data_IF_239487654797
#
_entry.id   IF_239487654797
#
_cell.length_a   1.000
_cell.length_b   1.000
_cell.length_c   1.000
_cell.angle_alpha   90.00
_cell.angle_beta   90.00
_cell.angle_gamma   90.00
#
_symmetry.space_group_name_H-M   'P 1'
#
loop_
_entity.id
_entity.type
_entity.pdbx_description
1 polymer ?
#
# COMPACT_ATOMS: atom_id res chain seq x y z
N UNK A 1 -8.25 8.49 4.68
CA UNK A 1 -6.87 8.59 3.54
C UNK A 1 -6.32 7.29 4.32
N UNK A 2 -4.83 7.06 2.54
CA UNK A 2 -4.51 5.54 2.31
C UNK A 2 -3.01 6.22 2.60
N UNK A 3 -2.40 5.26 3.45
CA UNK A 3 -0.49 5.33 3.40
C UNK A 3 -0.19 3.84 2.72
N UNK A 4 1.32 4.05 2.84
CA UNK A 4 2.04 3.28 1.90
C UNK A 4 3.45 2.43 2.76
N UNK A 5 3.60 1.05 2.56
CA UNK A 5 4.09 0.26 3.72
C UNK A 5 4.73 -0.82 2.60
N UNK A 6 5.63 -1.08 3.32
CA UNK A 6 6.20 -2.81 2.85
C UNK A 6 8.20 -2.58 2.77
N UNK A 7 8.37 -3.04 1.83
CA UNK A 7 9.80 -3.45 1.94
C UNK A 7 10.84 -2.89 0.48
N UNK A 8 11.82 -2.30 0.42
CA UNK A 8 12.17 -2.00 0.02
C UNK A 8 13.87 -3.12 -0.60
N UNK A 9 14.34 -3.70 -1.67
CA UNK A 9 15.75 -4.21 -2.17
C UNK A 9 16.56 -2.96 -2.41
N UNK A 10 17.77 -2.83 -0.95
CA UNK A 10 18.60 -1.74 -1.25
C UNK A 10 19.72 -2.57 -1.66
N UNK A 11 20.62 -1.99 -2.41
CA UNK A 11 21.92 -2.27 -2.98
C UNK A 11 22.70 -1.57 -1.93
N UNK A 12 23.32 -3.02 -0.81
CA UNK A 12 24.53 -2.47 0.38
C UNK A 12 26.09 -3.16 -0.19
N UNK A 13 27.07 -2.24 -0.84
CA UNK A 13 28.19 -2.62 -1.40
C UNK A 13 27.86 -3.65 -2.24
N UNK A 14 28.46 -4.84 -2.04
CA UNK A 14 28.52 -6.01 -3.02
C UNK A 14 26.88 -7.16 -2.76
N UNK A 15 26.18 -6.63 -1.99
CA UNK A 15 24.80 -7.30 -1.24
C UNK A 15 23.39 -6.66 -1.89
N UNK A 16 22.28 -7.57 -1.63
CA UNK A 16 21.06 -6.26 -1.62
C UNK A 16 21.11 -6.57 0.30
N UNK A 17 20.08 -5.77 0.61
CA UNK A 17 19.79 -5.95 1.71
C UNK A 17 18.56 -5.46 1.22
N UNK A 18 17.59 -6.05 2.70
CA UNK A 18 15.87 -5.69 2.62
C UNK A 18 15.60 -4.65 3.71
N UNK A 19 14.79 -3.30 3.41
CA UNK A 19 14.68 -2.55 3.94
C UNK A 19 13.03 -2.61 4.57
N UNK A 20 12.72 -2.61 5.63
CA UNK A 20 11.26 -2.42 5.78
C UNK A 20 10.58 -0.54 5.68
N UNK A 21 9.74 -0.19 5.43
CA UNK A 21 9.68 1.13 5.14
C UNK A 21 8.01 1.46 5.57
N UNK A 22 7.68 2.27 6.60
CA UNK A 22 6.10 2.69 6.55
C UNK A 22 6.35 4.33 6.67
N UNK A 23 5.64 4.88 5.60
CA UNK A 23 5.39 6.12 5.12
C UNK A 23 4.97 6.89 6.50
N UNK A 24 3.31 6.01 7.22
CA UNK A 24 2.83 6.78 8.00
C UNK A 24 2.42 7.65 8.35
N UNK A 25 1.84 8.65 7.09
CA UNK A 25 1.31 10.01 7.06
C UNK A 25 -0.01 9.39 5.91
N UNK A 26 -1.23 10.67 6.12
CA UNK A 26 -2.12 10.84 5.29
C UNK A 26 -1.53 11.22 3.64
N UNK A 27 -1.10 10.16 3.24
CA UNK A 27 -0.72 10.26 1.58
C UNK A 27 -1.76 10.18 0.55
N UNK A 28 -2.13 9.47 0.51
CA UNK A 28 -3.22 9.41 -0.71
C UNK A 28 -4.61 9.24 -0.31
N UNK A 29 -4.97 9.20 -1.46
CA UNK A 29 -6.56 8.69 -1.19
C UNK A 29 -7.06 7.81 -2.67
N UNK A 30 -7.74 7.13 -2.97
CA UNK A 30 -8.69 6.83 -4.11
C UNK A 30 -9.90 7.41 -4.37
N UNK A 31 -9.91 8.31 -5.64
CA UNK A 31 -11.08 9.31 -5.41
C UNK A 31 -12.20 8.21 -5.75
N UNK A 32 -13.76 9.28 -5.30
CA UNK A 32 -14.81 8.97 -6.07
C UNK A 32 -16.10 10.30 -6.39
N UNK A 33 -16.32 9.96 -7.25
CA UNK A 33 -17.37 10.81 -8.17
C UNK A 33 -18.91 11.29 -7.31
N UNK A 34 -18.81 12.17 -6.86
CA UNK A 34 -20.38 11.87 -7.08
C UNK A 34 -21.69 11.80 -8.35
N UNK A 35 -22.45 11.08 -7.40
CA UNK A 35 -23.76 10.95 -8.36
C UNK A 35 -23.94 11.63 -9.59
N UNK A 36 -23.78 13.24 -9.62
CA UNK A 36 -23.99 13.86 -10.48
C UNK A 36 -22.96 13.53 -11.76
N UNK A 37 -21.70 12.53 -11.67
CA UNK A 37 -20.93 12.49 -12.54
C UNK A 37 -21.10 11.07 -12.98
N UNK A 38 -21.40 10.45 -12.09
CA UNK A 38 -22.05 9.00 -12.43
C UNK A 38 -23.17 8.30 -11.74
N UNK A 39 -24.29 8.56 -12.72
CA UNK A 39 -25.90 8.22 -12.52
C UNK A 39 -26.13 6.98 -12.23
N UNK A 40 -25.17 5.67 -12.81
CA UNK A 40 -25.47 4.41 -12.31
C UNK A 40 -24.98 3.98 -10.88
N UNK A 41 -24.35 4.83 -10.15
CA UNK A 41 -23.74 5.04 -8.98
C UNK A 41 -24.89 3.81 -7.70
N UNK A 42 -25.92 4.48 -7.93
CA UNK A 42 -26.91 3.85 -6.85
C UNK A 42 -27.17 2.13 -7.30
N UNK A 43 -27.14 1.88 -8.54
CA UNK A 43 -27.44 0.61 -9.07
C UNK A 43 -26.34 -0.40 -9.05
N UNK A 44 -24.76 -0.20 -8.44
CA UNK A 44 -23.49 -0.78 -7.79
C UNK A 44 -22.91 -0.77 -9.26
N UNK A 45 -21.60 -0.79 -8.76
CA UNK A 45 -20.64 -0.56 -9.80
C UNK A 45 -19.17 -1.90 -9.95
N UNK A 46 -19.12 -2.58 -10.80
CA UNK A 46 -17.73 -3.29 -10.85
C UNK A 46 -16.75 -2.60 -11.15
N UNK A 47 -15.77 -2.51 -9.75
CA UNK A 47 -14.38 -1.88 -10.25
C UNK A 47 -13.42 -2.65 -11.12
N UNK A 48 -13.06 -1.87 -11.96
CA UNK A 48 -11.84 -2.39 -12.08
C UNK A 48 -10.98 -1.84 -11.47
N UNK A 49 -9.50 -2.80 -11.11
CA UNK A 49 -8.74 -2.28 -9.94
C UNK A 49 -7.53 -1.35 -10.47
N UNK A 50 -7.53 -1.85 -11.94
CA UNK A 50 -6.27 -1.26 -12.80
C UNK A 50 -6.45 0.32 -13.15
N UNK A 51 -7.76 0.73 -13.12
CA UNK A 51 -8.74 1.61 -13.32
C UNK A 51 -8.81 2.62 -12.72
N UNK A 52 -10.14 2.03 -11.61
CA UNK A 52 -10.62 2.76 -10.76
C UNK A 52 -10.19 2.86 -9.70
N UNK A 53 -9.35 2.36 -9.11
CA UNK A 53 -8.62 1.83 -8.08
C UNK A 53 -7.59 2.12 -8.12
N UNK A 54 -7.28 3.59 -9.22
CA UNK A 54 -5.82 3.89 -8.60
C UNK A 54 -5.86 5.20 -7.34
N UNK A 55 -4.70 5.37 -6.51
CA UNK A 55 -4.80 6.54 -5.99
C UNK A 55 -4.63 8.04 -6.40
N UNK A 56 -4.89 8.86 -6.09
CA UNK A 56 -4.44 10.32 -5.87
C UNK A 56 -3.01 10.26 -4.78
N UNK A 57 -1.82 10.86 -5.27
CA UNK A 57 -0.35 10.75 -4.69
C UNK A 57 0.20 12.15 -4.76
N UNK A 58 -0.29 12.70 -5.65
CA UNK A 58 0.38 14.32 -5.82
C UNK A 58 -0.67 15.05 -6.95
N UNK A 59 -0.72 16.36 -6.47
CA UNK A 59 -1.09 17.09 -7.73
C UNK A 59 0.17 17.96 -8.67
N UNK A 60 0.15 18.09 -10.20
CA UNK A 60 1.04 18.82 -10.71
C UNK A 60 0.19 20.31 -10.80
N UNK A 61 0.95 21.24 -10.30
CA UNK A 61 0.91 22.65 -10.22
C UNK A 61 0.55 23.32 -11.65
N UNK A 62 -0.61 23.99 -12.13
CA UNK A 62 -0.76 24.26 -13.18
C UNK A 62 0.79 25.05 -13.86
N UNK A 63 1.33 25.36 -13.27
CA UNK A 63 2.45 26.01 -13.74
C UNK A 63 3.20 24.98 -14.56
N UNK A 64 3.31 23.98 -13.88
CA UNK A 64 4.07 22.96 -14.87
C UNK A 64 3.43 22.09 -15.36
N UNK A 65 2.63 22.23 -15.66
CA UNK A 65 0.86 21.46 -16.94
C UNK A 65 1.09 22.48 -18.08
N UNK A 66 1.35 23.68 -18.17
CA UNK A 66 1.36 24.05 -19.25
C UNK A 66 2.94 24.18 -20.02
N UNK A 67 3.93 23.69 -19.29
CA UNK A 67 5.26 23.72 -19.81
C UNK A 67 5.64 22.10 -21.35
N UNK A 68 3.90 21.03 -20.84
CA UNK A 68 4.83 20.19 -21.39
C UNK A 68 3.45 19.59 -22.30
N UNK A 69 1.64 20.14 -21.96
CA UNK A 69 0.94 19.57 -22.65
C UNK A 69 0.32 19.91 -24.21
N UNK A 70 1.81 20.71 -24.61
CA UNK A 70 0.62 20.35 -25.97
C UNK A 70 1.53 19.71 -27.08
N UNK A 71 0.75 18.05 -26.98
CA UNK A 71 0.76 17.18 -27.83
C UNK A 71 0.33 17.95 -29.31
N UNK A 72 1.15 18.62 -30.01
CA UNK A 72 1.39 19.06 -31.33
C UNK A 72 3.01 18.71 -31.81
N UNK A 73 2.46 17.28 -32.43
CA UNK A 73 3.95 16.92 -33.27
C UNK A 73 4.21 17.57 -34.19
N UNK A 74 3.83 18.81 -34.65
CA UNK A 74 4.77 19.91 -35.75
C UNK A 74 5.34 21.15 -35.57
N UNK A 75 5.65 21.10 -34.29
CA UNK A 75 6.27 22.55 -34.33
C UNK A 75 7.68 22.02 -33.29
N UNK A 76 8.37 21.43 -33.52
CA UNK A 76 9.96 21.78 -32.58
C UNK A 76 10.78 22.82 -34.09
N UNK A 77 10.75 23.81 -33.45
CA UNK A 77 11.61 24.91 -33.80
C UNK A 77 12.48 25.76 -32.64
N UNK A 78 13.52 25.36 -32.83
CA UNK A 78 15.10 25.82 -32.40
C UNK A 78 14.85 27.22 -31.64
N UNK A 79 14.45 27.05 -30.39
CA UNK A 79 15.33 27.57 -29.37
C UNK A 79 15.81 27.37 -27.91
N UNK A 80 16.96 26.59 -27.94
CA UNK A 80 17.68 25.90 -26.86
C UNK A 80 17.91 27.30 -25.92
N UNK A 81 16.81 27.67 -25.14
CA UNK A 81 17.36 28.84 -23.91
C UNK A 81 16.78 28.39 -22.43
N UNK A 82 17.81 28.27 -21.80
CA UNK A 82 17.26 27.27 -19.91
C UNK A 82 16.30 26.73 -20.04
N UNK A 83 16.45 25.39 -20.14
CA UNK A 83 15.18 24.60 -19.31
C UNK A 83 15.29 24.98 -18.18
N UNK A 84 13.87 25.36 -17.27
CA UNK A 84 14.24 25.40 -15.33
C UNK A 84 14.33 23.88 -14.69
N UNK A 85 15.33 24.38 -14.11
CA UNK A 85 15.51 23.10 -13.38
C UNK A 85 14.16 21.78 -12.96
N UNK A 86 13.93 20.94 -14.11
CA UNK A 86 12.74 20.46 -13.45
C UNK A 86 12.69 19.69 -12.31
N UNK A 87 11.48 20.26 -11.67
CA UNK A 87 11.43 20.51 -9.91
C UNK A 87 11.03 18.60 -9.96
N UNK A 88 11.91 17.76 -9.21
CA UNK A 88 11.82 16.65 -9.22
C UNK A 88 9.96 16.04 -8.56
N UNK A 89 9.64 15.56 -9.24
CA UNK A 89 8.18 15.31 -9.21
C UNK A 89 8.26 14.19 -7.71
N UNK A 90 7.92 14.41 -7.02
CA UNK A 90 7.67 13.43 -5.88
C UNK A 90 7.06 11.98 -5.94
N UNK A 91 8.24 10.99 -6.50
CA UNK A 91 7.55 9.96 -6.81
C UNK A 91 6.99 8.70 -4.95
N UNK A 92 6.15 7.57 -5.25
CA UNK A 92 6.28 7.21 -4.15
C UNK A 92 7.74 6.55 -4.02
N UNK A 93 8.81 5.93 -4.90
CA UNK A 93 9.91 5.45 -4.45
C UNK A 93 10.81 6.57 -3.99
N UNK A 94 10.78 7.84 -4.15
CA UNK A 94 11.27 8.63 -3.76
C UNK A 94 10.69 9.03 -1.84
N UNK A 95 9.80 9.01 -1.46
CA UNK A 95 9.11 9.04 -0.62
C UNK A 95 9.46 7.97 0.07
N UNK A 96 9.83 6.67 -0.08
CA UNK A 96 9.78 5.35 0.06
C UNK A 96 11.35 5.47 0.60
N UNK A 97 12.53 6.03 -0.30
CA UNK A 97 13.57 5.93 0.22
C UNK A 97 14.31 7.50 0.76
N UNK A 98 13.24 8.47 1.18
CA UNK A 98 13.42 9.33 2.39
C UNK A 98 12.99 8.57 3.37
N UNK A 99 11.77 8.41 3.61
CA UNK A 99 11.46 7.34 4.68
C UNK A 99 12.14 6.15 5.61
N UNK A 100 12.84 5.39 4.30
CA UNK A 100 13.79 4.44 4.73
C UNK A 100 15.07 5.38 4.81
N UNK A 101 15.48 6.05 4.93
CA UNK A 101 16.75 6.86 5.18
C UNK A 101 18.17 6.30 3.89
N UNK A 102 17.77 6.00 2.70
CA UNK A 102 18.22 5.62 1.66
C UNK A 102 18.15 6.10 0.57
N UNK A 103 18.99 6.21 -0.32
CA UNK A 103 18.99 6.93 -1.80
C UNK A 103 18.82 6.28 -2.70
N UNK A 104 17.35 7.08 -3.36
CA UNK A 104 16.87 5.89 -4.28
C UNK A 104 16.77 5.65 -5.28
N UNK A 105 18.59 5.98 -6.10
CA UNK A 105 19.37 5.09 -6.70
C UNK A 105 20.06 4.00 -6.18
N UNK A 106 20.30 3.53 -5.16
CA UNK A 106 20.32 2.15 -4.46
C UNK A 106 19.18 1.33 -4.33
N UNK A 107 17.89 1.95 -4.72
CA UNK A 107 16.79 0.90 -4.74
C UNK A 107 17.07 -0.23 -5.92
N UNK A 108 17.27 -1.39 -5.85
CA UNK A 108 16.85 -2.29 -7.10
C UNK A 108 15.62 -3.04 -7.26
N UNK A 109 14.44 -3.07 -6.29
CA UNK A 109 13.48 -3.32 -6.07
C UNK A 109 12.34 -3.00 -5.24
N UNK A 110 11.09 -3.03 -4.99
CA UNK A 110 10.43 -2.45 -4.20
C UNK A 110 9.06 -3.77 -4.48
N UNK A 111 8.65 -3.40 -2.83
CA UNK A 111 7.31 -4.25 -2.77
C UNK A 111 6.29 -3.37 -1.44
N UNK A 112 5.40 -2.79 -1.90
CA UNK A 112 4.89 -1.51 -1.29
C UNK A 112 2.82 -2.03 -1.43
N UNK A 113 2.68 -1.71 -0.15
CA UNK A 113 0.98 -1.86 -0.43
C UNK A 113 0.31 -0.78 0.16
N UNK A 114 -0.56 -0.60 -0.04
CA UNK A 114 -1.20 1.05 0.24
C UNK A 114 -2.24 0.14 1.65
N UNK A 115 -2.19 1.02 2.50
CA UNK A 115 -2.93 0.42 4.00
C UNK A 115 -3.80 1.72 4.35
N UNK A 116 -5.32 1.67 4.56
CA UNK A 116 -6.17 2.46 5.25
C UNK A 116 -5.26 2.73 6.68
N UNK A 117 -5.27 4.16 7.42
CA UNK A 117 -4.70 4.97 8.28
C UNK A 117 -5.77 4.85 9.36
N UNK A 118 -7.22 3.99 9.32
CA UNK A 118 -8.25 4.10 9.65
C UNK A 118 -7.72 3.65 11.35
N UNK A 119 -8.25 4.04 12.11
CA UNK A 119 -7.45 3.41 13.34
C UNK A 119 -9.17 2.77 14.39
N UNK A 120 -8.63 1.61 15.03
CA UNK A 120 -9.57 0.94 15.42
C UNK A 120 -10.18 1.93 16.13
N UNK A 121 -11.68 1.79 16.63
CA UNK A 121 -12.77 1.98 17.37
C UNK A 121 -13.49 1.48 18.44
N UNK A 122 -14.20 1.86 19.38
CA UNK A 122 -15.17 1.84 20.50
C UNK A 122 -16.51 2.61 19.30
N UNK A 123 -17.90 1.99 18.96
CA UNK A 123 -18.42 2.58 18.09
C UNK A 123 -20.07 2.18 19.27
N UNK A 124 -21.26 2.49 18.88
CA UNK A 124 -22.32 2.46 19.28
C UNK A 124 -22.89 3.35 20.73
N UNK A 125 -24.07 3.19 21.10
CA UNK A 125 -24.64 4.09 21.46
C UNK A 125 -23.94 4.50 23.16
N UNK A 126 -23.36 2.68 23.09
CA UNK A 126 -22.84 2.63 24.76
C UNK A 126 -21.11 1.83 23.89
N UNK A 127 -20.44 2.46 22.89
CA UNK A 127 -19.42 1.42 23.14
C UNK A 127 -19.06 0.35 22.80
N UNK A 128 -20.49 -0.65 22.28
CA UNK A 128 -20.26 -1.82 22.23
C UNK A 128 -20.18 -2.49 21.11
N UNK A 129 -19.72 -2.06 20.06
CA UNK A 129 -19.04 -2.34 18.88
C UNK A 129 -17.51 -1.95 18.85
N UNK A 130 -16.82 -2.79 18.30
CA UNK A 130 -15.29 -2.96 17.69
C UNK A 130 -15.29 -2.33 16.13
N UNK A 131 -15.49 -0.96 15.76
CA UNK A 131 -14.88 -0.77 14.27
C UNK A 131 -13.38 -0.75 14.12
N UNK A 132 -12.72 -1.77 13.14
CA UNK A 132 -11.49 -2.00 13.13
C UNK A 132 -11.13 -2.57 11.63
N UNK A 133 -10.18 -2.13 10.75
CA UNK A 133 -10.51 -2.74 9.15
C UNK A 133 -9.52 -3.83 10.04
N UNK A 134 -9.30 -4.89 9.10
CA UNK A 134 -8.37 -6.08 9.57
C UNK A 134 -8.76 -7.50 10.87
N UNK A 135 -10.45 -7.29 11.26
CA UNK A 135 -10.91 -8.04 11.78
C UNK A 135 -10.66 -9.58 11.07
N UNK A 136 -11.14 -9.53 10.27
CA UNK A 136 -11.11 -10.68 9.88
C UNK A 136 -9.82 -10.42 9.08
N UNK A 137 -8.84 -11.69 9.64
CA UNK A 137 -8.86 -12.64 10.54
C UNK A 137 -8.14 -12.56 11.22
N UNK A 138 -7.13 -11.52 11.36
CA UNK A 138 -6.63 -11.09 12.70
C UNK A 138 -7.12 -11.20 14.39
N UNK A 139 -8.57 -11.45 14.73
CA UNK A 139 -8.90 -11.53 15.49
C UNK A 139 -8.97 -12.81 15.79
N UNK A 140 -9.32 -14.02 15.31
CA UNK A 140 -8.94 -14.93 15.22
C UNK A 140 -7.30 -15.38 15.57
N UNK A 141 -6.28 -15.15 14.44
CA UNK A 141 -5.12 -15.58 14.71
C UNK A 141 -4.54 -14.45 16.19
N UNK A 142 -5.00 -13.68 16.18
CA UNK A 142 -4.67 -13.16 18.22
C UNK A 142 -5.26 -14.12 19.12
N UNK A 143 -6.54 -14.51 18.81
CA UNK A 143 -7.52 -15.57 19.98
C UNK A 143 -6.17 -16.63 19.90
N UNK A 144 -5.73 -17.20 18.66
CA UNK A 144 -4.91 -18.45 18.99
C UNK A 144 -3.95 -18.47 19.23
N UNK A 145 -2.98 -17.61 19.41
CA UNK A 145 -1.72 -16.97 19.67
C UNK A 145 -2.11 -17.21 21.08
N UNK A 146 -2.77 -16.21 21.49
CA UNK A 146 -3.26 -16.20 22.91
C UNK A 146 -2.89 -17.34 23.87
N UNK A 147 -4.52 -18.06 23.54
CA UNK A 147 -4.39 -19.60 23.98
C UNK A 147 -3.68 -20.00 24.14
N UNK A 148 -2.36 -20.27 22.77
CA UNK A 148 -1.20 -20.97 22.74
C UNK A 148 -0.33 -20.93 23.65
N UNK A 149 -0.53 -19.31 24.15
CA UNK A 149 0.40 -18.64 24.91
C UNK A 149 0.56 -18.95 26.54
N UNK A 150 -1.21 -19.09 26.78
CA UNK A 150 -1.36 -19.55 28.23
C UNK A 150 -2.05 -21.06 28.03
N UNK A 151 -1.62 -21.79 27.25
CA UNK A 151 -1.62 -23.18 27.39
C UNK A 151 -0.46 -23.66 28.03
N UNK A 152 -0.60 -24.58 29.00
CA UNK A 152 0.19 -26.12 30.18
C UNK A 152 0.51 -26.59 28.40
N UNK A 153 1.82 -26.86 28.75
CA UNK A 153 2.47 -28.05 27.71
C UNK A 153 1.53 -29.60 28.32
N UNK A 154 1.07 -30.17 27.90
CA UNK A 154 0.68 -31.89 28.06
C UNK A 154 1.68 -32.60 27.68
N UNK A 155 1.10 -34.20 27.04
CA UNK A 155 1.60 -35.45 26.86
C UNK A 155 2.35 -35.24 25.40
N UNK A 156 1.64 -33.87 24.81
CA UNK A 156 1.76 -33.81 23.38
C UNK A 156 2.46 -32.15 22.73
N UNK A 157 3.48 -32.74 21.74
CA UNK A 157 4.00 -31.14 20.88
C UNK A 157 2.39 -29.92 20.93
N UNK A 158 2.06 -29.15 21.57
CA UNK A 158 1.56 -28.09 20.48
C UNK A 158 1.97 -27.38 19.68
N UNK A 159 1.38 -26.92 18.73
CA UNK A 159 2.01 -26.30 17.25
C UNK A 159 0.93 -25.46 17.37
N UNK A 160 1.08 -24.08 16.87
CA UNK A 160 0.38 -22.95 16.66
C UNK A 160 1.33 -22.43 15.28
N UNK A 161 0.63 -22.43 14.38
CA UNK A 161 0.60 -21.81 13.00
C UNK A 161 -0.33 -20.85 12.45
N UNK A 162 0.35 -19.23 11.82
CA UNK A 162 -0.83 -18.52 11.58
C UNK A 162 0.17 -18.47 10.00
N UNK A 163 -1.05 -18.73 9.09
CA UNK A 163 -0.49 -18.44 7.43
C UNK A 163 -1.01 -17.14 7.17
N UNK A 164 -0.05 -16.76 6.16
CA UNK A 164 -0.42 -15.97 5.19
C UNK A 164 -1.23 -15.87 3.68
N UNK A 165 -1.59 -14.92 3.38
CA UNK A 165 -2.29 -15.18 1.84
C UNK A 165 -3.48 -15.95 2.07
N UNK A 166 -4.63 -16.10 3.17
CA UNK A 166 -5.46 -16.76 3.10
C UNK A 166 -6.59 -15.67 1.93
N UNK A 167 -6.90 -14.36 1.73
CA UNK A 167 -7.61 -13.64 0.60
C UNK A 167 -7.51 -14.16 -0.48
N UNK A 168 -6.14 -14.49 -0.98
CA UNK A 168 -5.79 -15.21 -2.13
C UNK A 168 -6.10 -17.04 -2.32
N UNK A 169 -6.84 -17.70 -1.31
CA UNK A 169 -7.16 -18.61 -1.23
C UNK A 169 -5.42 -19.60 -0.99
N UNK A 170 -5.23 -19.08 -0.08
CA UNK A 170 -4.25 -20.16 0.57
C UNK A 170 -3.35 -20.95 0.05
N UNK A 171 -3.24 -21.22 -1.49
CA UNK A 171 -2.63 -21.57 -2.23
C UNK A 171 -1.32 -21.15 -2.63
N UNK A 172 -0.56 -20.37 -2.65
CA UNK A 172 0.69 -19.72 -2.28
C UNK A 172 1.90 -20.38 -1.51
N UNK A 173 3.10 -20.06 -1.19
CA UNK A 173 4.04 -20.88 -0.37
C UNK A 173 4.41 -20.46 1.08
N UNK A 174 3.43 -19.66 1.74
CA UNK A 174 3.35 -19.06 2.26
C UNK A 174 1.68 -19.02 3.06
N UNK A 175 0.81 -19.91 2.04
CA UNK A 175 -0.58 -20.43 2.76
C UNK A 175 -0.43 -21.34 3.46
N UNK A 176 -1.97 -21.39 4.17
CA UNK A 176 -2.33 -22.80 4.62
C UNK A 176 -2.57 -23.91 3.76
N UNK A 177 -2.31 -23.98 2.27
CA UNK A 177 -2.66 -24.78 1.73
C UNK A 177 -0.94 -25.31 1.10
N UNK A 178 -0.20 -24.61 1.27
CA UNK A 178 1.01 -24.94 1.23
C UNK A 178 2.21 -26.35 1.70
N UNK A 179 3.20 -27.13 1.66
CA UNK A 179 3.90 -28.09 2.07
C UNK A 179 4.50 -27.86 3.32
N UNK A 180 4.50 -26.48 3.89
CA UNK A 180 4.81 -26.24 5.23
C UNK A 180 4.86 -26.86 6.28
N UNK A 181 3.76 -27.44 6.78
CA UNK A 181 3.33 -28.88 7.51
C UNK A 181 3.58 -30.04 7.11
N UNK A 182 4.03 -30.20 5.61
CA UNK A 182 4.28 -31.58 5.35
C UNK A 182 5.75 -31.78 5.72
#
# INVERSE_FOLDING_TARGET
>A
PLSVAGRLAVKNGNGIEGRLVNIDRDLCVIPNVAIHMNREMNKGVEYNPQVDLLPLLADVSFDEYDAHTTYDAQTASENAEEQPEAVEKPTLVALAAETAGVDAETILGEDLFLYTRQEGKMIGAKGEFVLSPRLDDLQSAFALTKAFTESTPAEYINVCAVFDNEEVGSGTRQGADSTFLE
#
